data_IF_771577149200
#
_entry.id   IF_771577149200
#
_cell.length_a   1.000
_cell.length_b   1.000
_cell.length_c   1.000
_cell.angle_alpha   90.00
_cell.angle_beta   90.00
_cell.angle_gamma   90.00
#
_symmetry.space_group_name_H-M   'P 1'
#
loop_
_entity.id
_entity.type
_entity.pdbx_description
1 polymer ?
#
# COMPACT_ATOMS: atom_id res chain seq x y z
N UNK A 1 -11.29 -2.16 16.18
CA UNK A 1 -9.64 -2.00 16.59
C UNK A 1 -9.59 -0.59 15.71
N UNK A 2 -9.05 0.43 16.67
CA UNK A 2 -8.60 1.61 15.88
C UNK A 2 -7.16 1.29 15.29
N UNK A 3 -7.60 1.98 13.60
CA UNK A 3 -6.00 1.90 13.12
C UNK A 3 -5.00 3.42 13.33
N UNK A 4 -5.70 3.99 14.21
CA UNK A 4 -4.48 5.22 14.69
C UNK A 4 -3.61 5.22 15.00
N UNK A 5 -2.96 4.27 15.70
CA UNK A 5 -1.53 3.66 16.30
C UNK A 5 -0.74 3.06 14.96
N UNK A 6 -1.02 2.53 14.24
CA UNK A 6 -0.39 2.01 12.71
C UNK A 6 1.26 2.79 12.82
N UNK A 7 1.54 2.56 12.86
CA UNK A 7 3.49 3.41 12.25
C UNK A 7 3.38 2.76 10.85
N UNK A 8 2.82 3.92 9.85
CA UNK A 8 3.09 3.65 8.25
C UNK A 8 4.70 4.01 8.03
N UNK A 9 5.11 2.81 7.27
CA UNK A 9 6.30 2.18 6.97
C UNK A 9 6.60 2.99 5.21
N UNK A 10 7.80 3.65 4.96
CA UNK A 10 8.12 4.63 3.60
C UNK A 10 9.45 3.82 3.66
N UNK A 11 9.58 3.57 1.81
CA UNK A 11 10.65 3.31 1.68
C UNK A 11 11.84 4.69 0.95
N UNK A 12 13.02 4.48 1.81
CA UNK A 12 13.78 6.02 1.97
C UNK A 12 14.08 6.03 0.33
N UNK A 13 14.02 5.46 -0.89
CA UNK A 13 14.60 5.39 -2.10
C UNK A 13 13.61 6.72 -2.24
N UNK A 14 12.10 6.28 -3.13
CA UNK A 14 11.42 6.62 -3.70
C UNK A 14 10.08 7.16 -2.90
N UNK A 15 10.50 7.18 -1.42
CA UNK A 15 9.01 7.37 -0.57
C UNK A 15 7.67 7.11 -0.72
N UNK A 16 7.84 5.41 -1.08
CA UNK A 16 6.49 4.60 -1.60
C UNK A 16 6.31 4.02 -0.15
N UNK A 17 5.16 4.07 -0.49
CA UNK A 17 4.86 3.24 1.18
C UNK A 17 4.32 1.66 1.02
N UNK A 18 5.17 1.04 1.51
CA UNK A 18 5.27 -0.22 1.53
C UNK A 18 4.65 -0.62 2.17
N UNK A 19 3.75 -0.32 3.20
CA UNK A 19 2.75 -1.12 4.51
C UNK A 19 2.86 -0.30 5.81
N UNK A 20 2.31 -1.09 7.18
CA UNK A 20 2.05 -0.62 8.22
C UNK A 20 2.43 -1.59 9.33
N UNK A 21 3.18 -1.22 10.35
CA UNK A 21 3.42 -2.02 11.57
C UNK A 21 2.25 -2.19 12.71
N UNK A 22 1.28 -2.88 12.59
CA UNK A 22 0.62 -2.80 13.97
C UNK A 22 0.84 -2.64 14.93
N UNK A 23 0.94 -2.19 16.44
CA UNK A 23 1.56 -2.55 17.66
C UNK A 23 0.65 -3.72 18.12
N UNK A 24 1.02 -4.93 18.80
CA UNK A 24 0.24 -6.00 19.48
C UNK A 24 0.65 -5.34 20.96
N UNK A 25 1.42 -4.63 21.35
CA UNK A 25 2.53 -4.24 22.74
C UNK A 25 1.68 -2.59 22.63
N UNK A 26 1.59 -1.81 23.99
CA UNK A 26 1.09 -0.68 23.88
C UNK A 26 2.81 0.30 24.10
N UNK A 27 3.69 -1.02 23.72
CA UNK A 27 5.03 0.36 24.05
C UNK A 27 5.83 -0.04 22.96
N UNK A 28 4.94 -0.42 22.27
CA UNK A 28 5.56 -1.07 20.78
C UNK A 28 7.17 -1.75 20.60
N UNK A 29 7.04 -2.38 21.76
CA UNK A 29 7.56 -3.71 21.64
C UNK A 29 8.07 -4.61 20.66
N UNK A 30 6.48 -5.28 20.37
CA UNK A 30 5.96 -6.06 19.52
C UNK A 30 5.34 -5.47 18.45
N UNK A 31 5.24 -5.36 17.38
CA UNK A 31 5.21 -5.25 15.94
C UNK A 31 4.02 -6.01 15.00
N UNK A 32 3.32 -6.04 14.89
CA UNK A 32 2.94 -6.86 13.30
C UNK A 32 2.83 -5.77 11.75
N UNK A 33 3.90 -6.56 11.08
CA UNK A 33 3.96 -6.13 9.85
C UNK A 33 2.75 -6.45 9.16
N UNK A 34 2.14 -5.57 8.20
CA UNK A 34 1.05 -5.95 7.55
C UNK A 34 1.30 -5.09 6.35
N UNK A 35 0.95 -5.71 4.88
CA UNK A 35 1.23 -5.43 3.51
C UNK A 35 -0.12 -4.03 3.54
N UNK A 36 -0.07 -3.57 2.29
CA UNK A 36 -0.87 -2.33 1.95
C UNK A 36 -2.28 -2.32 2.19
N UNK A 37 -2.69 -4.00 1.96
CA UNK A 37 -3.70 -4.86 1.62
C UNK A 37 -4.48 -5.01 3.05
N UNK A 38 -3.10 -4.88 4.34
CA UNK A 38 -3.21 -4.98 5.85
C UNK A 38 -3.81 -6.59 5.81
N UNK A 39 -2.91 -7.39 4.80
CA UNK A 39 -2.44 -8.84 5.40
C UNK A 39 -1.10 -8.92 6.38
N UNK A 40 -0.96 -9.96 7.12
CA UNK A 40 0.29 -10.22 7.76
C UNK A 40 1.46 -10.97 7.13
N UNK A 41 2.23 -10.19 7.01
CA UNK A 41 3.57 -10.37 6.70
C UNK A 41 4.52 -10.84 7.71
N UNK A 42 4.69 -12.14 7.89
CA UNK A 42 5.37 -13.33 8.16
C UNK A 42 4.82 -12.75 9.97
N UNK A 43 6.07 -13.06 10.95
CA UNK A 43 5.52 -13.32 12.35
C UNK A 43 5.75 -11.81 12.95
N UNK A 44 5.51 -11.70 14.39
CA UNK A 44 5.15 -10.81 14.54
C UNK A 44 6.84 -10.31 15.08
N UNK A 45 7.59 -9.02 15.58
CA UNK A 45 8.45 -8.88 14.93
C UNK A 45 9.05 -7.55 15.77
N UNK A 46 9.92 -6.66 16.23
CA UNK A 46 10.50 -5.38 16.58
C UNK A 46 10.44 -4.77 15.07
N UNK A 47 10.51 -3.07 15.55
CA UNK A 47 10.25 -2.23 14.53
C UNK A 47 11.08 -2.60 13.39
N UNK A 48 12.49 -2.62 13.61
CA UNK A 48 13.71 -2.51 12.65
C UNK A 48 13.64 -3.94 11.62
N UNK A 49 13.14 -5.11 12.69
CA UNK A 49 12.87 -6.26 11.44
C UNK A 49 11.65 -6.27 10.92
N UNK A 50 10.70 -5.12 11.53
CA UNK A 50 8.98 -5.06 10.43
C UNK A 50 9.74 -4.53 9.32
N UNK A 51 10.30 -2.91 9.47
CA UNK A 51 10.33 -1.82 8.40
C UNK A 51 11.12 -2.67 7.74
N UNK A 52 12.23 -3.43 7.65
CA UNK A 52 12.88 -3.91 6.23
C UNK A 52 12.10 -5.05 5.78
N UNK A 53 11.55 -6.28 6.86
CA UNK A 53 10.51 -7.13 5.93
C UNK A 53 10.03 -6.30 4.77
N UNK A 54 9.05 -5.03 5.28
CA UNK A 54 7.70 -4.32 4.30
C UNK A 54 8.91 -3.92 3.27
N UNK A 55 10.13 -3.15 3.72
CA UNK A 55 10.31 -2.94 2.64
C UNK A 55 10.95 -3.57 1.50
N UNK A 56 11.59 -4.92 1.93
CA UNK A 56 11.90 -5.67 0.63
C UNK A 56 10.76 -6.21 0.00
N UNK A 57 9.48 -6.93 0.27
CA UNK A 57 8.75 -7.13 0.28
C UNK A 57 7.84 -6.45 -0.86
N UNK A 58 7.94 -4.84 -0.58
CA UNK A 58 7.22 -3.93 -1.33
C UNK A 58 6.25 -4.09 -1.70
N UNK A 59 5.34 -3.56 -2.21
CA UNK A 59 4.05 -3.52 -2.94
C UNK A 59 4.13 -4.37 -4.31
N UNK A 60 4.96 -5.39 -3.97
CA UNK A 60 4.86 -6.60 -5.75
C UNK A 60 3.66 -7.33 -5.39
N UNK A 61 2.85 -7.92 -4.42
CA UNK A 61 1.61 -8.00 -4.17
C UNK A 61 0.48 -7.30 -4.86
N UNK A 62 0.85 -6.00 -5.10
CA UNK A 62 -0.48 -5.61 -6.11
C UNK A 62 0.03 -6.06 -7.36
N UNK A 63 1.20 -6.31 -7.96
CA UNK A 63 0.91 -6.53 -9.40
C UNK A 63 0.96 -7.69 -9.74
N UNK A 64 0.58 -8.36 -8.49
CA UNK A 64 -0.13 -9.87 -9.36
C UNK A 64 -1.72 -10.30 -9.65
N UNK A 65 -1.88 -11.68 -10.33
CA UNK A 65 -3.09 -11.68 -10.83
C UNK A 65 -3.83 -11.90 -9.85
N UNK A 66 -4.68 -10.85 -9.61
CA UNK A 66 -6.44 -10.81 -8.86
C UNK A 66 -7.35 -11.59 -9.42
N UNK A 67 -8.30 -12.56 -8.62
CA UNK A 67 -9.11 -13.35 -9.12
C UNK A 67 -10.06 -13.08 -8.09
N UNK A 68 -11.28 -12.28 -8.40
CA UNK A 68 -12.38 -12.06 -7.85
C UNK A 68 -13.19 -13.54 -7.67
N UNK A 69 -13.03 -13.85 -6.42
CA UNK A 69 -14.07 -15.45 -6.34
C UNK A 69 -15.01 -14.82 -5.82
N UNK A 70 -16.32 -15.15 -6.62
CA UNK A 70 -17.95 -15.23 -6.09
C UNK A 70 -17.96 -16.25 -5.19
N UNK A 71 -18.55 -16.09 -4.03
CA UNK A 71 -18.74 -17.03 -3.18
C UNK A 71 -20.06 -17.20 -3.87
N UNK A 72 -20.32 -18.70 -3.60
CA UNK A 72 -21.37 -19.32 -4.73
C UNK A 72 -22.75 -18.70 -4.29
N UNK A 73 -24.11 -18.82 -5.03
CA UNK A 73 -24.19 -17.78 -6.45
C UNK A 73 -25.51 -17.18 -5.92
N UNK A 74 -25.73 -15.59 -6.74
CA UNK A 74 -26.03 -15.63 -7.96
C UNK A 74 -25.93 -15.15 -9.07
N UNK A 75 -24.52 -14.49 -9.69
CA UNK A 75 -24.22 -14.29 -10.93
C UNK A 75 -22.79 -13.97 -10.86
N UNK A 76 -22.11 -15.02 -11.04
CA UNK A 76 -20.76 -14.44 -11.29
C UNK A 76 -20.85 -13.85 -12.80
N UNK A 77 -20.87 -12.39 -12.65
CA UNK A 77 -20.62 -11.30 -14.06
C UNK A 77 -19.22 -10.90 -14.08
N UNK A 78 -18.75 -10.95 -15.17
CA UNK A 78 -16.76 -10.39 -15.21
C UNK A 78 -16.94 -9.20 -15.05
N UNK A 79 -16.64 -8.45 -13.51
CA UNK A 79 -16.53 -6.90 -12.97
C UNK A 79 -15.44 -6.40 -13.73
N UNK A 80 -15.45 -5.58 -14.88
CA UNK A 80 -14.26 -4.55 -15.47
C UNK A 80 -14.34 -3.30 -14.40
N UNK A 81 -13.10 -3.58 -14.46
CA UNK A 81 -12.73 -1.84 -13.38
C UNK A 81 -11.92 -0.98 -14.59
N UNK A 82 -12.91 -0.07 -14.72
CA UNK A 82 -12.38 1.21 -15.85
C UNK A 82 -12.04 2.32 -14.69
N UNK A 83 -10.71 2.41 -14.80
CA UNK A 83 -9.59 3.61 -14.60
C UNK A 83 -10.14 5.30 -14.99
N UNK A 84 -11.26 5.53 -14.40
CA UNK A 84 -10.84 7.26 -15.23
C UNK A 84 -10.27 8.32 -14.60
N UNK A 85 -9.01 8.32 -15.88
CA UNK A 85 -8.15 9.44 -15.72
C UNK A 85 -9.08 10.63 -15.51
N UNK A 86 -9.46 11.44 -14.23
CA UNK A 86 -9.98 13.05 -14.58
C UNK A 86 -9.28 13.36 -14.46
N UNK A 87 -8.94 14.44 -15.66
CA UNK A 87 -7.41 15.47 -16.00
C UNK A 87 -8.03 16.73 -15.09
N UNK A 88 -7.80 16.82 -14.14
CA UNK A 88 -7.88 17.21 -13.02
C UNK A 88 -6.04 18.24 -13.24
N UNK A 89 -5.67 18.32 -14.28
CA UNK A 89 -4.84 19.66 -14.69
C UNK A 89 -4.38 20.26 -16.26
N UNK A 90 -5.57 21.29 -16.21
CA UNK A 90 -5.52 22.39 -17.22
C UNK A 90 -5.59 23.56 -17.23
N UNK A 91 -4.88 23.73 -15.82
CA UNK A 91 -4.59 25.21 -15.56
C UNK A 91 -3.23 25.33 -14.77
N UNK A 92 -2.05 25.19 -15.76
CA UNK A 92 -0.99 25.42 -15.19
C UNK A 92 -0.50 26.38 -16.12
N UNK A 93 0.15 27.29 -16.60
CA UNK A 93 1.09 28.31 -17.64
C UNK A 93 2.02 27.24 -17.86
N UNK A 94 2.38 26.89 -19.55
CA UNK A 94 3.76 26.45 -20.10
C UNK A 94 4.40 27.83 -19.86
N UNK A 95 5.53 27.43 -19.25
CA UNK A 95 6.55 28.56 -18.92
C UNK A 95 7.16 28.21 -20.60
N UNK A 96 7.27 29.58 -20.87
CA UNK A 96 7.74 29.83 -22.34
C UNK A 96 9.30 30.23 -22.55
N UNK A 97 10.01 29.21 -22.71
CA UNK A 97 11.65 29.04 -22.70
C UNK A 97 11.69 29.13 -24.39
N UNK A 98 12.47 30.50 -24.18
CA UNK A 98 13.11 31.36 -25.78
C UNK A 98 14.27 30.73 -25.39
N UNK A 99 14.85 29.99 -26.45
CA UNK A 99 15.78 29.33 -26.47
C UNK A 99 16.55 30.66 -27.39
N UNK A 100 18.02 30.78 -26.42
CA UNK A 100 19.00 31.76 -27.63
C UNK A 100 19.37 31.01 -28.39
#
# INVERSE_FOLDING_TARGET
>A
MSIDNWLKVTRPDDGETVGYLAPLAADYSLLQPRTLLGHALGTATDFLDGEERLAAHGISELAERWQLQDAPPLSCVPVSVSLRFHPTALWWPRPSWSRP
#
